data_IF_390384777120
#
_entry.id   IF_390384777120
#
_cell.length_a   1.000
_cell.length_b   1.000
_cell.length_c   1.000
_cell.angle_alpha   90.00
_cell.angle_beta   90.00
_cell.angle_gamma   90.00
#
_symmetry.space_group_name_H-M   'P 1'
#
loop_
_entity.id
_entity.type
_entity.pdbx_description
1 polymer ?
#
# COMPACT_ATOMS: atom_id res chain seq x y z
N UNK A 1 48.72 -18.79 -43.31
CA UNK A 1 48.14 -19.97 -43.45
C UNK A 1 47.73 -19.52 -45.12
N UNK A 2 47.91 -19.18 -46.10
CA UNK A 2 48.05 -19.76 -47.57
C UNK A 2 48.59 -20.58 -47.80
N UNK A 3 49.47 -21.34 -47.25
CA UNK A 3 50.17 -22.66 -47.07
C UNK A 3 49.38 -23.58 -46.62
N UNK A 4 48.09 -23.74 -46.33
CA UNK A 4 47.46 -24.92 -45.97
C UNK A 4 46.56 -25.42 -46.86
N UNK A 5 46.10 -24.66 -48.01
CA UNK A 5 45.44 -24.97 -49.15
C UNK A 5 46.10 -25.81 -50.32
N UNK A 6 47.13 -25.56 -50.34
CA UNK A 6 47.99 -26.35 -51.45
C UNK A 6 48.53 -27.51 -51.29
N UNK A 7 48.21 -28.16 -49.73
CA UNK A 7 48.51 -29.47 -49.10
C UNK A 7 47.32 -30.55 -49.37
N UNK A 8 46.02 -29.86 -48.80
CA UNK A 8 45.29 -30.67 -49.07
C UNK A 8 44.93 -31.42 -50.52
N UNK A 9 45.36 -30.70 -51.66
CA UNK A 9 45.27 -30.67 -52.88
C UNK A 9 46.44 -31.95 -53.71
N UNK A 10 47.55 -31.72 -52.82
CA UNK A 10 48.37 -32.96 -52.95
C UNK A 10 47.93 -34.26 -52.33
N UNK A 11 47.43 -34.07 -51.49
CA UNK A 11 46.92 -35.28 -50.45
C UNK A 11 45.92 -36.00 -51.42
N UNK A 12 45.30 -35.41 -51.86
CA UNK A 12 44.16 -36.03 -52.25
C UNK A 12 44.42 -36.71 -53.82
N UNK A 13 45.24 -36.33 -54.28
CA UNK A 13 46.00 -36.27 -55.42
C UNK A 13 47.09 -38.40 -55.25
N UNK A 14 47.33 -38.20 -54.06
CA UNK A 14 48.40 -39.35 -53.51
C UNK A 14 47.67 -40.66 -53.05
N UNK A 15 45.89 -39.62 -52.39
CA UNK A 15 45.14 -41.16 -51.31
C UNK A 15 44.69 -41.90 -52.60
N UNK A 16 44.55 -40.63 -54.30
CA UNK A 16 43.79 -41.89 -55.02
C UNK A 16 45.09 -42.48 -56.11
N UNK A 17 46.30 -42.69 -55.78
CA UNK A 17 47.63 -43.62 -56.64
C UNK A 17 47.37 -44.85 -55.03
N UNK A 18 47.21 -44.72 -54.20
CA UNK A 18 46.96 -45.73 -53.19
C UNK A 18 45.84 -46.80 -53.15
N UNK A 19 44.80 -46.11 -53.82
CA UNK A 19 43.60 -46.68 -54.13
C UNK A 19 44.06 -48.03 -55.32
N UNK A 20 44.88 -47.86 -55.62
CA UNK A 20 45.05 -49.00 -57.17
C UNK A 20 45.89 -49.91 -56.48
N UNK A 21 46.46 -50.11 -55.18
CA UNK A 21 47.30 -51.25 -55.01
C UNK A 21 46.57 -52.11 -54.62
N UNK A 22 45.83 -52.06 -53.86
CA UNK A 22 44.68 -53.51 -53.83
C UNK A 22 44.09 -54.06 -55.34
N UNK A 23 45.12 -55.35 -55.38
CA UNK A 23 44.40 -56.24 -56.04
C UNK A 23 45.03 -57.50 -56.13
N UNK A 24 46.36 -57.61 -56.28
CA UNK A 24 47.18 -58.64 -56.60
C UNK A 24 48.08 -59.43 -55.03
N UNK A 25 47.26 -60.39 -54.31
CA UNK A 25 47.93 -61.12 -53.42
C UNK A 25 46.91 -61.99 -52.99
N UNK A 26 45.92 -62.92 -53.42
CA UNK A 26 45.45 -63.89 -52.65
C UNK A 26 45.86 -65.59 -53.25
N UNK A 27 45.76 -66.43 -52.40
CA UNK A 27 46.20 -67.63 -52.45
C UNK A 27 47.12 -68.33 -52.00
N UNK A 28 46.98 -69.15 -50.76
CA UNK A 28 47.03 -70.48 -50.17
C UNK A 28 47.00 -70.58 -49.02
N UNK A 29 45.52 -71.87 -48.82
CA UNK A 29 45.44 -73.00 -48.83
C UNK A 29 45.98 -73.50 -47.12
N UNK A 30 45.04 -73.91 -45.96
CA UNK A 30 44.16 -74.97 -45.81
C UNK A 30 43.76 -75.36 -44.54
N UNK A 31 42.62 -75.77 -44.36
CA UNK A 31 41.78 -76.45 -43.00
C UNK A 31 42.41 -75.95 -41.31
N UNK A 32 41.60 -75.78 -40.54
CA UNK A 32 40.36 -76.47 -40.09
C UNK A 32 39.42 -75.69 -39.04
N UNK A 33 38.10 -75.38 -39.32
CA UNK A 33 37.29 -75.92 -38.29
C UNK A 33 37.46 -74.61 -36.63
N UNK A 34 36.39 -73.61 -36.30
CA UNK A 34 35.90 -73.66 -34.86
C UNK A 34 34.71 -72.37 -35.26
N UNK A 35 33.45 -72.76 -35.49
CA UNK A 35 32.34 -72.63 -35.45
C UNK A 35 32.15 -70.89 -35.02
N UNK A 36 31.26 -70.18 -35.76
CA UNK A 36 30.09 -69.58 -36.16
C UNK A 36 29.43 -69.40 -34.61
N UNK A 37 29.36 -67.52 -34.07
CA UNK A 37 28.04 -67.37 -33.76
C UNK A 37 28.00 -65.52 -33.32
N UNK A 38 27.93 -65.01 -34.96
CA UNK A 38 26.94 -63.86 -34.46
C UNK A 38 25.96 -63.73 -33.48
N UNK A 39 26.30 -62.75 -31.77
CA UNK A 39 25.15 -62.22 -31.35
C UNK A 39 24.83 -60.79 -31.29
N UNK A 40 23.89 -60.45 -32.26
CA UNK A 40 23.46 -59.11 -32.27
C UNK A 40 22.50 -59.21 -30.89
N UNK A 41 23.31 -58.35 -29.97
CA UNK A 41 22.63 -57.59 -28.91
C UNK A 41 21.30 -57.34 -28.87
N UNK A 42 19.81 -57.85 -29.30
CA UNK A 42 18.73 -57.51 -29.36
C UNK A 42 18.92 -56.14 -28.09
N UNK A 43 18.88 -54.56 -29.31
CA UNK A 43 18.80 -53.65 -28.46
C UNK A 43 17.34 -53.36 -27.85
N UNK A 44 16.71 -53.62 -27.02
CA UNK A 44 15.46 -53.41 -26.52
C UNK A 44 15.40 -51.80 -26.94
N UNK A 45 14.68 -51.57 -27.41
CA UNK A 45 14.04 -50.15 -27.86
C UNK A 45 13.25 -49.69 -26.91
N UNK A 46 13.28 -48.61 -25.62
CA UNK A 46 12.49 -48.18 -25.04
C UNK A 46 12.33 -46.88 -25.78
N UNK A 47 10.77 -46.49 -26.05
CA UNK A 47 10.58 -45.03 -26.24
C UNK A 47 11.13 -44.33 -25.38
N UNK A 48 11.85 -43.59 -26.10
CA UNK A 48 13.08 -42.20 -25.43
C UNK A 48 11.81 -40.42 -25.83
N UNK A 49 11.53 -39.85 -25.23
CA UNK A 49 11.33 -38.49 -25.23
C UNK A 49 12.24 -37.80 -25.36
N UNK A 50 12.60 -36.70 -26.34
CA UNK A 50 13.23 -35.67 -26.24
C UNK A 50 12.84 -34.65 -24.55
N UNK A 51 13.68 -34.34 -24.11
CA UNK A 51 13.30 -33.07 -23.13
C UNK A 51 13.60 -32.16 -23.49
N UNK A 52 12.36 -31.37 -23.52
CA UNK A 52 11.86 -30.05 -23.63
C UNK A 52 11.98 -29.38 -22.71
N UNK A 53 12.67 -28.24 -22.46
CA UNK A 53 12.70 -26.82 -21.42
C UNK A 53 11.15 -25.81 -21.85
N UNK A 54 10.31 -26.60 -21.65
CA UNK A 54 9.00 -25.48 -21.44
C UNK A 54 9.27 -25.06 -20.01
N UNK A 55 8.51 -23.96 -20.33
CA UNK A 55 8.17 -22.86 -19.43
C UNK A 55 6.75 -23.03 -19.31
N UNK A 56 6.05 -23.83 -18.44
CA UNK A 56 4.30 -23.87 -18.17
C UNK A 56 4.04 -22.88 -17.21
N UNK A 57 2.99 -22.14 -18.03
CA UNK A 57 2.64 -20.97 -17.37
C UNK A 57 0.98 -21.85 -16.67
N UNK A 58 0.81 -21.32 -15.43
CA UNK A 58 -0.04 -22.05 -14.56
C UNK A 58 -0.95 -20.86 -14.15
N UNK A 59 -2.27 -21.08 -14.65
CA UNK A 59 -3.25 -20.46 -14.25
C UNK A 59 -3.62 -20.95 -13.12
N UNK A 60 -3.69 -20.02 -11.44
CA UNK A 60 -3.84 -20.61 -10.75
C UNK A 60 -5.06 -19.59 -9.99
N UNK A 61 -6.29 -19.70 -9.72
CA UNK A 61 -7.66 -19.73 -9.18
C UNK A 61 -7.32 -20.17 -7.80
N UNK A 62 -7.44 -18.33 -6.81
CA UNK A 62 -8.02 -18.10 -5.21
C UNK A 62 -8.84 -17.83 -5.02
N UNK A 63 -9.65 -18.03 -4.34
CA UNK A 63 -10.71 -17.24 -3.32
C UNK A 63 -10.01 -16.39 -2.93
N UNK A 64 -10.60 -15.15 -3.53
CA UNK A 64 -10.69 -13.88 -2.56
C UNK A 64 -11.66 -13.22 -2.31
N UNK A 65 -11.65 -12.27 -0.80
CA UNK A 65 -12.85 -11.47 -0.79
C UNK A 65 -12.50 -10.44 -0.71
N UNK A 66 -13.31 -9.30 -1.15
CA UNK A 66 -12.79 -7.71 -0.93
C UNK A 66 -13.25 -7.25 -0.21
N UNK A 67 -12.82 -6.41 0.90
CA UNK A 67 -12.76 -5.63 2.13
C UNK A 67 -12.72 -4.11 1.74
N UNK A 68 -13.73 -3.68 2.44
CA UNK A 68 -13.38 -1.85 2.41
C UNK A 68 -11.93 -1.33 3.03
N UNK A 69 -11.48 -0.63 2.25
CA UNK A 69 -9.99 -0.36 2.25
C UNK A 69 -10.28 0.56 4.22
N UNK A 70 -11.73 1.09 4.14
CA UNK A 70 -12.01 1.77 5.74
C UNK A 70 -13.26 2.12 6.56
N UNK A 71 -13.87 1.38 6.82
CA UNK A 71 -14.97 1.91 7.56
C UNK A 71 -14.90 2.24 8.80
N UNK A 72 -16.14 3.23 8.87
CA UNK A 72 -16.35 3.37 10.20
C UNK A 72 -17.76 4.08 10.62
N UNK A 73 -18.14 3.82 11.68
CA UNK A 73 -19.49 3.49 12.25
C UNK A 73 -19.84 5.26 12.66
N UNK A 74 -20.31 6.38 12.12
CA UNK A 74 -20.89 7.78 12.15
C UNK A 74 -21.73 7.97 13.72
N UNK A 75 -21.52 8.36 14.24
CA UNK A 75 -22.47 9.34 15.26
C UNK A 75 -22.32 9.99 15.91
N UNK A 76 -23.42 10.47 16.66
CA UNK A 76 -23.90 12.17 17.14
C UNK A 76 -22.73 12.63 18.03
N UNK A 77 -22.02 13.45 18.27
CA UNK A 77 -21.58 13.65 19.44
C UNK A 77 -22.22 14.18 20.50
N UNK A 78 -23.54 14.70 20.61
CA UNK A 78 -24.35 15.01 21.27
C UNK A 78 -25.61 14.36 21.39
N UNK A 79 -25.90 13.85 22.50
CA UNK A 79 -27.38 13.34 22.42
C UNK A 79 -28.91 14.08 21.94
N UNK A 80 -29.60 13.71 20.58
CA UNK A 80 -30.53 14.69 20.18
C UNK A 80 -31.08 14.14 19.49
N UNK A 81 -32.13 14.81 19.06
CA UNK A 81 -33.44 14.08 17.84
C UNK A 81 -32.91 14.63 16.70
N UNK A 82 -33.50 13.85 15.41
CA UNK A 82 -33.14 14.03 13.99
C UNK A 82 -34.12 15.20 13.87
N UNK A 83 -33.74 16.12 13.73
CA UNK A 83 -34.40 17.03 12.79
C UNK A 83 -34.74 17.02 11.23
N UNK A 84 -33.30 16.66 10.77
CA UNK A 84 -33.84 16.74 8.88
C UNK A 84 -32.39 15.86 8.78
N UNK A 85 -32.57 15.10 8.00
CA UNK A 85 -32.02 13.89 7.08
C UNK A 85 -31.43 14.27 5.75
N UNK A 86 -30.39 14.14 5.14
CA UNK A 86 -30.34 14.89 3.84
C UNK A 86 -29.69 13.86 2.81
N UNK A 87 -29.71 12.77 3.63
CA UNK A 87 -28.65 11.67 2.43
C UNK A 87 -29.18 10.34 3.07
N UNK A 88 -29.91 9.56 1.72
CA UNK A 88 -30.31 7.90 2.44
C UNK A 88 -29.04 6.76 2.17
N UNK A 89 -29.64 5.91 2.05
CA UNK A 89 -29.15 4.34 2.61
C UNK A 89 -28.10 4.42 1.27
N UNK A 90 -27.23 4.06 1.04
CA UNK A 90 -26.54 4.18 -0.44
C UNK A 90 -25.70 4.87 -1.11
N UNK A 91 -26.29 6.16 -0.76
CA UNK A 91 -25.86 7.29 -1.43
C UNK A 91 -24.18 7.84 -1.01
N UNK A 92 -23.55 8.19 -2.05
CA UNK A 92 -21.97 8.81 -1.69
C UNK A 92 -22.11 10.19 -0.97
N UNK A 93 -21.45 9.79 -0.20
CA UNK A 93 -20.95 11.19 1.04
C UNK A 93 -19.68 11.63 0.69
N UNK A 94 -18.79 12.81 1.25
CA UNK A 94 -17.73 13.36 1.00
C UNK A 94 -17.56 13.51 2.60
N UNK A 95 -16.12 13.67 2.81
CA UNK A 95 -15.91 14.22 4.17
C UNK A 95 -15.97 15.61 4.50
N UNK A 96 -16.61 16.08 5.62
CA UNK A 96 -17.79 17.04 5.66
C UNK A 96 -19.27 17.51 4.99
N UNK A 97 -19.84 16.61 4.91
CA UNK A 97 -20.45 16.79 4.19
C UNK A 97 -21.72 16.83 5.44
N UNK A 98 -22.46 17.60 5.60
CA UNK A 98 -23.76 17.25 6.14
C UNK A 98 -24.95 16.44 6.13
N UNK A 99 -24.57 15.43 6.95
CA UNK A 99 -25.86 14.19 6.60
C UNK A 99 -27.54 14.70 7.28
N UNK A 100 -27.06 14.89 8.76
CA UNK A 100 -28.21 15.00 9.55
C UNK A 100 -28.16 16.33 9.89
N UNK A 101 -29.29 17.08 10.32
CA UNK A 101 -29.43 18.60 11.52
C UNK A 101 -30.08 16.81 12.65
N UNK A 102 -29.27 17.69 13.98
CA UNK A 102 -29.89 17.29 15.10
C UNK A 102 -30.28 18.57 15.91
N UNK A 103 -31.36 18.05 16.57
CA UNK A 103 -32.13 19.35 17.84
C UNK A 103 -32.08 18.57 19.27
N UNK A 104 -30.65 19.11 19.82
CA UNK A 104 -30.63 19.12 21.40
C UNK A 104 -31.30 19.97 22.01
N UNK A 105 -32.40 19.64 22.72
CA UNK A 105 -32.90 20.76 23.47
C UNK A 105 -32.41 21.46 24.78
N UNK A 106 -32.10 20.32 25.32
CA UNK A 106 -30.79 20.37 26.56
C UNK A 106 -30.28 21.24 26.34
N UNK A 107 -29.24 21.13 25.45
CA UNK A 107 -28.07 21.71 25.00
C UNK A 107 -28.30 23.76 24.68
N UNK A 108 -30.00 23.84 23.98
CA UNK A 108 -30.06 25.16 24.20
C UNK A 108 -30.42 25.64 25.13
N UNK A 109 -31.17 25.11 25.97
CA UNK A 109 -31.13 25.73 27.23
C UNK A 109 -30.16 25.39 28.52
N UNK A 110 -28.72 24.83 28.13
CA UNK A 110 -28.33 25.58 28.77
C UNK A 110 -27.24 26.50 27.90
N UNK A 111 -27.30 26.88 26.79
CA UNK A 111 -26.63 27.35 25.63
C UNK A 111 -27.52 29.00 26.72
N UNK A 112 -28.76 28.93 26.34
CA UNK A 112 -29.58 30.29 27.21
C UNK A 112 -28.77 30.58 28.54
N UNK A 113 -28.95 29.84 29.51
CA UNK A 113 -28.47 29.74 30.84
C UNK A 113 -26.98 30.10 31.20
N UNK A 114 -26.17 29.82 30.12
CA UNK A 114 -24.74 30.30 29.92
C UNK A 114 -24.85 32.18 29.32
N UNK A 115 -25.02 32.27 28.48
CA UNK A 115 -25.78 33.45 27.88
C UNK A 115 -26.02 34.34 28.78
N UNK A 116 -27.24 33.55 29.45
CA UNK A 116 -27.70 34.56 31.23
C UNK A 116 -27.05 35.24 32.25
N UNK A 117 -26.29 33.93 32.72
CA UNK A 117 -25.06 34.20 33.48
C UNK A 117 -23.80 34.95 32.57
N UNK A 118 -23.28 35.21 31.85
CA UNK A 118 -22.33 36.03 30.95
C UNK A 118 -22.90 37.39 31.12
N UNK A 119 -24.44 37.81 30.68
CA UNK A 119 -24.92 38.97 30.40
C UNK A 119 -24.84 39.76 31.94
N UNK A 120 -25.25 39.18 33.33
CA UNK A 120 -25.17 38.84 34.65
C UNK A 120 -23.95 39.54 34.95
N UNK A 121 -22.33 38.73 34.40
CA UNK A 121 -21.40 38.77 35.00
C UNK A 121 -20.96 40.12 33.83
N UNK A 122 -21.29 40.05 32.78
CA UNK A 122 -20.89 42.15 32.42
C UNK A 122 -21.25 43.19 32.81
N UNK A 123 -23.06 42.97 33.47
CA UNK A 123 -23.54 43.90 34.14
C UNK A 123 -22.53 44.27 35.64
N UNK A 124 -22.40 43.24 35.83
CA UNK A 124 -21.89 43.24 37.49
C UNK A 124 -20.54 44.09 37.52
N UNK A 125 -19.63 43.03 36.48
CA UNK A 125 -18.19 43.53 36.09
C UNK A 125 -18.86 45.48 35.43
N UNK A 126 -19.37 45.75 34.97
CA UNK A 126 -19.81 47.39 34.57
C UNK A 126 -19.92 48.63 36.06
N UNK A 127 -21.04 47.53 36.65
CA UNK A 127 -21.07 48.25 38.08
C UNK A 127 -19.78 48.31 38.69
N UNK A 128 -19.11 47.59 39.10
CA UNK A 128 -18.00 47.42 39.91
C UNK A 128 -16.73 48.51 39.12
N UNK A 129 -16.78 48.49 37.92
CA UNK A 129 -16.21 49.37 37.37
C UNK A 129 -16.77 50.66 37.37
N UNK A 130 -17.48 51.24 37.01
CA UNK A 130 -18.09 52.58 37.73
C UNK A 130 -18.08 53.17 38.89
N UNK A 131 -18.17 51.44 39.93
CA UNK A 131 -18.26 52.25 41.23
C UNK A 131 -16.14 52.44 41.31
N UNK A 132 -15.68 51.84 40.77
CA UNK A 132 -14.12 51.90 40.84
C UNK A 132 -13.73 53.19 40.04
N UNK A 133 -14.36 53.71 39.21
CA UNK A 133 -13.80 54.99 38.38
C UNK A 133 -14.53 56.03 39.44
N UNK A 134 -15.39 55.98 40.15
CA UNK A 134 -15.86 56.89 41.16
C UNK A 134 -15.28 57.53 42.35
N UNK A 135 -14.28 56.33 42.56
CA UNK A 135 -13.89 56.49 44.00
C UNK A 135 -12.76 57.00 43.37
N UNK A 136 -11.82 57.10 42.19
CA UNK A 136 -10.82 56.83 41.67
C UNK A 136 -10.83 58.45 41.69
N UNK A 137 -11.99 58.99 40.87
CA UNK A 137 -11.94 60.21 40.96
C UNK A 137 -12.04 61.08 41.89
N UNK A 138 -12.87 60.16 42.76
CA UNK A 138 -12.95 61.32 44.46
C UNK A 138 -11.69 61.24 45.28
N UNK A 139 -10.48 60.02 44.87
CA UNK A 139 -9.01 60.18 45.30
C UNK A 139 -7.84 60.65 45.01
N UNK A 140 -8.66 61.61 43.75
CA UNK A 140 -7.59 62.93 43.26
C UNK A 140 -8.04 64.18 44.96
N UNK A 141 -8.48 64.05 45.32
CA UNK A 141 -9.21 65.06 46.55
C UNK A 141 -8.25 64.41 47.98
N UNK A 142 -7.31 65.29 47.92
CA UNK A 142 -6.67 65.09 49.33
C UNK A 142 -7.48 64.45 50.68
N UNK A 143 -7.64 63.25 50.89
CA UNK A 143 -8.11 62.91 52.23
C UNK A 143 -9.55 62.49 51.93
N UNK A 144 -9.93 62.53 51.25
CA UNK A 144 -11.87 62.11 50.78
C UNK A 144 -11.54 60.65 50.99
N UNK A 145 -10.89 59.56 50.51
CA UNK A 145 -11.10 57.92 50.72
C UNK A 145 -9.92 57.33 51.03
N UNK A 146 -9.86 56.34 51.58
CA UNK A 146 -8.84 55.68 52.12
C UNK A 146 -8.08 54.54 51.49
N UNK A 147 -6.86 54.48 51.18
CA UNK A 147 -6.19 53.65 49.87
C UNK A 147 -6.57 52.90 50.07
N UNK A 148 -6.64 51.67 51.03
CA UNK A 148 -7.30 50.24 51.04
C UNK A 148 -8.75 50.08 50.00
N UNK A 149 -9.46 51.14 50.84
CA UNK A 149 -10.45 50.81 49.87
C UNK A 149 -10.64 50.67 48.11
N UNK A 150 -9.53 51.99 47.94
CA UNK A 150 -9.34 52.17 46.32
C UNK A 150 -8.79 50.74 45.99
N UNK A 151 -7.97 50.26 46.83
CA UNK A 151 -7.28 48.84 46.35
C UNK A 151 -8.13 47.67 46.84
N UNK A 152 -9.37 47.34 47.37
CA UNK A 152 -10.49 46.58 47.23
C UNK A 152 -11.22 46.83 45.97
N UNK A 153 -11.45 47.88 45.82
CA UNK A 153 -12.71 48.29 44.68
C UNK A 153 -11.82 47.86 43.41
N UNK A 154 -10.50 47.89 43.15
CA UNK A 154 -9.57 47.46 41.79
C UNK A 154 -9.36 45.92 41.44
N UNK A 155 -10.06 45.46 43.03
CA UNK A 155 -9.71 43.82 43.09
C UNK A 155 -11.38 43.35 43.05
N UNK A 156 -12.50 43.90 42.67
CA UNK A 156 -13.22 43.37 42.00
C UNK A 156 -13.88 43.64 41.14
N UNK A 157 -12.55 44.47 39.88
CA UNK A 157 -13.25 44.63 38.51
C UNK A 157 -12.01 43.50 37.60
#
# INVERSE_FOLDING_TARGET
>A
MYSAISIYKTIRLTLALALSMTLTACLQQENQINKETKKTEKRINYPTASVQFINPEYEISIPAELRPYEQVAVFAKVSGFVKKLYVDRGDHVRKGQLLAVLEAPEMNQRYLSDKATEQKIYSDYLFARQAYDRLKDASTTSGAIAAIELERAKSNV
#
